data_IF_889130293844
#
_entry.id   IF_889130293844
#
_cell.length_a   1.000
_cell.length_b   1.000
_cell.length_c   1.000
_cell.angle_alpha   90.00
_cell.angle_beta   90.00
_cell.angle_gamma   90.00
#
_symmetry.space_group_name_H-M   'P 1'
#
loop_
_entity.id
_entity.type
_entity.pdbx_description
1 polymer ?
#
# COMPACT_ATOMS: atom_id res chain seq x y z
N UNK A 1 -7.33 -18.73 13.34
CA UNK A 1 -7.43 -18.20 12.44
C UNK A 1 -8.53 -16.66 12.42
N UNK A 2 -7.69 -15.53 12.02
CA UNK A 2 -9.20 -14.52 11.88
C UNK A 2 -10.12 -14.49 11.28
N UNK A 3 -11.52 -14.20 11.65
CA UNK A 3 -12.70 -13.95 11.11
C UNK A 3 -12.63 -13.56 9.90
N UNK A 4 -13.09 -14.03 8.64
CA UNK A 4 -13.30 -13.63 7.26
C UNK A 4 -13.98 -12.01 7.68
N UNK A 5 -14.65 -11.82 8.12
CA UNK A 5 -15.29 -10.37 8.11
C UNK A 5 -13.86 -9.68 9.11
N UNK A 6 -13.13 -9.46 10.07
CA UNK A 6 -11.94 -8.90 10.28
C UNK A 6 -11.24 -8.81 9.07
N UNK A 7 -10.81 -9.53 8.49
CA UNK A 7 -9.70 -9.69 7.51
C UNK A 7 -10.56 -8.85 6.20
N UNK A 8 -12.22 -9.02 5.86
CA UNK A 8 -12.28 -8.14 5.20
C UNK A 8 -12.02 -6.51 5.29
N UNK A 9 -12.41 -6.41 6.61
CA UNK A 9 -12.39 -4.99 6.98
C UNK A 9 -11.02 -4.18 6.92
N UNK A 10 -10.31 -4.95 7.76
CA UNK A 10 -8.71 -5.30 7.32
C UNK A 10 -8.17 -4.78 5.76
N UNK A 11 -8.48 -5.58 4.85
CA UNK A 11 -8.32 -5.21 3.33
C UNK A 11 -8.85 -3.78 3.00
N UNK A 12 -10.51 -3.62 3.42
CA UNK A 12 -10.94 -2.16 2.88
C UNK A 12 -10.20 -0.93 3.64
N UNK A 13 -9.40 -1.29 4.44
CA UNK A 13 -9.03 0.19 5.22
C UNK A 13 -7.44 0.15 4.88
N UNK A 14 -6.57 -1.11 3.83
CA UNK A 14 -5.42 -1.13 3.52
C UNK A 14 -5.69 -0.33 2.20
N UNK A 15 -6.67 -0.59 1.48
CA UNK A 15 -6.86 -0.06 0.32
C UNK A 15 -7.28 1.07 0.11
N UNK A 16 -8.10 1.82 0.99
CA UNK A 16 -7.96 3.27 0.65
C UNK A 16 -7.39 4.05 1.27
N UNK A 17 -6.12 3.38 2.15
CA UNK A 17 -5.03 4.05 2.69
C UNK A 17 -4.30 4.11 1.62
N UNK A 18 -3.94 2.95 0.63
CA UNK A 18 -3.60 2.09 -0.66
C UNK A 18 -3.51 3.77 -1.52
N UNK A 19 -4.45 4.30 -1.85
CA UNK A 19 -5.40 5.65 -2.78
C UNK A 19 -4.97 6.52 -1.90
N UNK A 20 -4.67 7.22 -0.81
CA UNK A 20 -4.54 7.91 -0.21
C UNK A 20 -2.58 8.34 -0.50
N UNK A 21 -2.46 7.02 -0.45
CA UNK A 21 -0.16 7.27 -0.74
C UNK A 21 -0.48 7.58 -2.19
N UNK A 22 -1.03 6.86 -3.36
CA UNK A 22 -1.21 7.30 -4.53
C UNK A 22 -1.09 8.72 -4.89
N UNK A 23 -2.16 9.27 -4.06
CA UNK A 23 -2.77 10.51 -4.33
C UNK A 23 -1.15 11.31 -4.08
N UNK A 24 -0.84 11.38 -2.75
CA UNK A 24 -0.31 11.79 -2.85
C UNK A 24 1.37 12.01 -3.82
N UNK A 25 1.50 10.37 -3.74
CA UNK A 25 3.16 10.34 -4.90
C UNK A 25 2.39 11.26 -6.25
N UNK A 26 1.62 11.00 -6.71
CA UNK A 26 1.09 11.98 -7.82
C UNK A 26 0.99 13.27 -7.88
N UNK A 27 0.47 13.90 -6.53
CA UNK A 27 0.64 15.12 -6.33
C UNK A 27 2.21 15.67 -5.76
N UNK A 28 2.91 14.71 -5.56
CA UNK A 28 4.76 15.26 -5.23
C UNK A 28 5.07 15.44 -6.83
N UNK A 29 4.84 14.18 -7.40
CA UNK A 29 5.32 14.24 -9.33
C UNK A 29 4.96 15.56 -10.02
N UNK A 30 3.72 15.73 -9.59
CA UNK A 30 3.23 16.54 -10.47
C UNK A 30 3.53 18.44 -9.81
N UNK A 31 4.76 18.17 -9.23
CA UNK A 31 5.63 19.39 -8.43
C UNK A 31 4.74 19.64 -6.82
N UNK A 32 3.48 19.22 -6.14
CA UNK A 32 3.62 19.83 -5.22
C UNK A 32 4.90 19.15 -3.86
N UNK A 33 5.40 20.63 -3.03
CA UNK A 33 6.23 20.56 -2.45
C UNK A 33 5.95 19.79 -0.92
N UNK A 34 4.57 19.59 -0.35
CA UNK A 34 4.05 18.94 0.44
C UNK A 34 2.77 18.58 0.14
N UNK A 35 2.34 17.23 0.78
CA UNK A 35 0.88 16.83 0.68
C UNK A 35 0.20 16.35 2.59
N UNK A 36 -0.67 16.49 2.88
CA UNK A 36 -1.30 16.45 3.96
C UNK A 36 -1.94 14.91 3.93
N UNK A 37 -2.12 13.99 4.63
CA UNK A 37 -2.64 12.87 4.80
C UNK A 37 -3.47 12.83 6.88
N UNK A 38 -4.53 13.36 6.60
CA UNK A 38 -4.80 13.34 7.89
C UNK A 38 -4.24 14.24 8.70
N UNK A 39 -3.26 13.73 10.02
CA UNK A 39 -2.17 14.75 10.73
C UNK A 39 -0.66 14.29 10.34
N UNK A 40 -0.93 13.51 9.21
CA UNK A 40 1.12 13.34 8.87
C UNK A 40 0.98 14.24 7.02
N UNK A 41 1.94 14.88 7.41
CA UNK A 41 2.45 15.94 6.22
C UNK A 41 3.41 14.99 5.63
N UNK A 42 3.48 14.82 4.02
CA UNK A 42 4.11 13.93 3.41
C UNK A 42 4.94 15.18 2.47
N UNK A 43 6.28 15.30 2.52
CA UNK A 43 7.20 16.11 1.69
C UNK A 43 7.40 15.74 -0.03
N UNK A 44 8.50 16.55 -1.00
CA UNK A 44 8.91 16.11 -1.82
C UNK A 44 10.03 15.05 -1.64
N UNK A 45 10.58 15.38 -0.24
CA UNK A 45 12.07 14.94 0.24
C UNK A 45 11.28 13.32 0.41
N UNK A 46 10.61 12.81 1.03
CA UNK A 46 9.59 11.61 1.10
C UNK A 46 9.58 10.34 0.04
N UNK A 47 9.25 10.98 -0.93
CA UNK A 47 9.17 10.67 -1.74
C UNK A 47 9.35 9.17 -1.85
N UNK A 48 10.54 8.50 -1.16
CA UNK A 48 11.00 7.22 -1.67
C UNK A 48 10.29 6.37 0.12
N UNK A 49 9.85 7.20 1.20
CA UNK A 49 9.50 6.50 2.17
C UNK A 49 7.70 6.64 1.80
N UNK A 50 7.15 7.54 0.90
CA UNK A 50 5.87 7.39 0.50
C UNK A 50 5.96 5.89 -0.81
N UNK A 51 6.99 5.74 -1.28
CA UNK A 51 6.68 4.22 -2.23
C UNK A 51 6.98 2.87 -1.94
N UNK A 52 8.11 2.98 -0.67
CA UNK A 52 8.48 1.76 0.40
C UNK A 52 7.01 1.60 1.40
N UNK A 53 5.75 2.55 1.38
CA UNK A 53 4.72 2.40 2.45
C UNK A 53 3.76 2.31 1.08
N UNK A 54 3.73 2.12 -0.03
CA UNK A 54 2.72 1.86 -1.02
C UNK A 54 3.60 0.01 -1.51
N UNK A 55 4.24 -0.10 -1.30
CA UNK A 55 4.86 -1.63 -1.73
C UNK A 55 4.73 -2.77 -0.27
N UNK A 56 4.93 -1.79 0.67
CA UNK A 56 3.90 -2.48 2.09
C UNK A 56 2.58 -3.03 2.07
N UNK A 57 2.15 -1.47 1.92
CA UNK A 57 0.79 -1.75 1.77
C UNK A 57 0.08 -2.49 0.40
N UNK A 58 0.39 -2.71 -0.63
CA UNK A 58 -0.08 -3.94 -1.40
C UNK A 58 0.34 -4.98 -1.28
N UNK A 59 1.32 -5.42 -0.56
CA UNK A 59 1.68 -6.88 -0.14
C UNK A 59 0.38 -7.40 0.70
N UNK A 60 0.40 -6.19 1.71
CA UNK A 60 -0.77 -6.86 2.88
C UNK A 60 -2.10 -7.05 1.93
N UNK A 61 -2.44 -5.93 1.08
CA UNK A 61 -3.68 -5.95 0.56
C UNK A 61 -3.41 -7.48 -0.83
N UNK A 62 -2.42 -7.77 -0.52
CA UNK A 62 -2.26 -9.30 -1.46
C UNK A 62 -2.37 -10.59 -0.91
N UNK A 63 -2.16 -10.14 0.62
CA UNK A 63 -2.11 -11.23 1.42
C UNK A 63 -3.43 -11.59 1.89
N UNK A 64 -3.88 -10.54 2.22
CA UNK A 64 -5.58 -10.34 2.75
C UNK A 64 -6.15 -10.59 1.88
N UNK A 65 -6.23 -10.34 0.60
CA UNK A 65 -6.76 -11.05 -1.16
C UNK A 65 -6.44 -12.86 -1.21
N UNK A 66 -5.57 -13.02 -0.70
CA UNK A 66 -5.10 -14.39 -0.55
C UNK A 66 -5.46 -15.24 0.26
N UNK A 67 -6.19 -14.49 1.37
CA UNK A 67 -6.98 -14.66 2.74
C UNK A 67 -8.16 -15.27 2.27
N UNK A 68 -8.50 -14.60 2.01
CA UNK A 68 -10.11 -14.08 1.92
C UNK A 68 -10.22 -15.25 0.46
N UNK A 69 -10.01 -15.27 -0.44
CA UNK A 69 -9.87 -16.16 -1.39
C UNK A 69 -9.63 -17.34 -1.48
N UNK A 70 -9.80 -17.88 0.04
CA UNK A 70 -9.20 -19.57 0.33
C UNK A 70 -8.22 -20.17 0.43
N UNK A 71 -7.13 -19.46 0.36
CA UNK A 71 -5.51 -19.82 0.98
C UNK A 71 -5.36 -21.58 0.28
N UNK A 72 -5.01 -21.35 -1.21
CA UNK A 72 -4.36 -22.62 -1.12
C UNK A 72 -3.52 -22.63 -2.63
N UNK A 73 -2.22 -22.03 -2.67
CA UNK A 73 -0.66 -22.35 -3.22
C UNK A 73 -0.21 -21.49 -3.34
N UNK A 74 1.49 -21.23 -2.69
CA UNK A 74 2.58 -19.93 -2.52
C UNK A 74 1.83 -19.96 -4.15
N UNK A 75 1.80 -18.33 -3.89
CA UNK A 75 2.45 -17.88 -5.53
C UNK A 75 3.70 -17.17 -4.64
N UNK A 76 4.89 -17.92 -5.48
CA UNK A 76 6.39 -17.00 -5.30
C UNK A 76 5.85 -15.74 -6.09
N UNK A 77 6.16 -14.26 -5.47
CA UNK A 77 6.27 -13.51 -5.74
C UNK A 77 7.70 -12.86 -6.39
N UNK A 78 7.14 -12.75 -7.50
CA UNK A 78 8.52 -11.68 -8.04
C UNK A 78 9.27 -10.74 -7.54
N UNK A 79 9.99 -10.68 -6.48
CA UNK A 79 10.58 -9.45 -6.02
C UNK A 79 11.13 -8.78 -7.13
N UNK A 80 10.52 -7.85 -8.04
CA UNK A 80 11.42 -6.59 -8.89
C UNK A 80 12.55 -6.54 -8.35
N UNK A 81 13.99 -7.10 -8.79
CA UNK A 81 15.20 -6.57 -8.95
C UNK A 81 15.34 -5.16 -9.38
N UNK A 82 14.92 -3.58 -8.91
CA UNK A 82 15.06 -2.64 -9.02
C UNK A 82 16.91 -2.84 -9.47
N UNK A 83 17.20 -2.86 -10.77
CA UNK A 83 18.48 -2.36 -10.87
C UNK A 83 18.46 -0.84 -10.83
N UNK A 84 20.06 -0.53 -10.16
CA UNK A 84 20.61 0.48 -10.11
C UNK A 84 20.20 1.70 -11.15
#
# INVERSE_FOLDING_TARGET
MASVTVVRRRFERNVERLELYYEAERAILDGAQSYTIGTRTLTRADLGKVQDMIATLESKVAEDEATLAGGSRRKSVGVYLRDW
#
